data_IF_924056096747
#
_entry.id   IF_924056096747
#
_cell.length_a   1.000
_cell.length_b   1.000
_cell.length_c   1.000
_cell.angle_alpha   90.00
_cell.angle_beta   90.00
_cell.angle_gamma   90.00
#
_symmetry.space_group_name_H-M   'P 1'
#
loop_
_entity.id
_entity.type
_entity.pdbx_description
1 polymer ?
#
# COMPACT_ATOMS: atom_id res chain seq x y z
N UNK A 1 -25.53 1.06 0.48
CA UNK A 1 -25.29 1.89 1.90
C UNK A 1 -23.74 2.03 2.39
N UNK A 2 -23.19 3.52 3.21
CA UNK A 2 -21.84 3.44 2.97
C UNK A 2 -21.96 2.42 4.41
N UNK A 3 -22.51 2.03 5.33
CA UNK A 3 -22.03 1.71 6.43
C UNK A 3 -21.65 0.17 5.69
N UNK A 4 -22.63 -0.68 5.46
CA UNK A 4 -22.25 -1.86 4.42
C UNK A 4 -20.93 -1.85 3.75
N UNK A 5 -21.27 -1.19 2.72
CA UNK A 5 -19.56 -1.08 2.25
C UNK A 5 -18.59 -1.07 3.15
N UNK A 6 -18.70 -0.12 4.55
CA UNK A 6 -17.27 -0.34 5.26
C UNK A 6 -17.15 -1.71 6.08
N UNK A 7 -18.23 -2.12 6.18
CA UNK A 7 -18.55 -3.21 7.35
C UNK A 7 -17.69 -4.45 6.39
N UNK A 8 -18.11 -4.01 5.25
CA UNK A 8 -17.68 -5.70 4.16
C UNK A 8 -16.17 -5.38 3.80
N UNK A 9 -15.61 -3.85 3.83
CA UNK A 9 -13.96 -3.45 3.96
C UNK A 9 -13.42 -4.15 4.59
N UNK A 10 -13.89 -4.40 6.10
CA UNK A 10 -13.20 -4.64 7.39
C UNK A 10 -13.91 -6.37 7.91
N UNK A 11 -14.69 -7.32 7.09
CA UNK A 11 -15.28 -8.37 7.70
C UNK A 11 -14.30 -9.13 8.29
N UNK A 12 -13.17 -9.45 7.51
CA UNK A 12 -12.02 -10.16 8.34
C UNK A 12 -10.57 -9.35 8.97
N UNK A 13 -11.26 -8.02 9.94
CA UNK A 13 -10.10 -7.26 10.32
C UNK A 13 -10.39 -6.94 12.14
N UNK A 14 -9.40 -7.17 12.70
CA UNK A 14 -9.66 -6.95 13.61
C UNK A 14 -8.65 -5.62 14.94
N UNK A 15 -7.94 -6.15 15.82
CA UNK A 15 -7.52 -4.63 16.62
C UNK A 15 -5.61 -4.87 15.96
N UNK A 16 -5.22 -5.74 15.20
CA UNK A 16 -4.32 -6.76 14.99
C UNK A 16 -3.84 -6.81 13.38
N UNK A 17 -4.90 -6.83 12.91
CA UNK A 17 -5.25 -7.11 11.43
C UNK A 17 -6.16 -6.77 10.40
N UNK A 18 -5.83 -5.81 9.21
CA UNK A 18 -6.95 -5.66 8.62
C UNK A 18 -7.12 -6.41 7.05
N UNK A 19 -8.08 -7.15 6.58
CA UNK A 19 -8.49 -8.22 6.09
C UNK A 19 -7.85 -9.82 5.93
N UNK A 20 -7.36 -10.27 6.88
CA UNK A 20 -6.58 -10.95 7.47
C UNK A 20 -5.31 -10.67 7.46
N UNK A 21 -4.57 -9.60 7.01
CA UNK A 21 -3.19 -9.43 7.13
C UNK A 21 -3.04 -8.59 8.29
N UNK A 22 -1.48 -9.30 8.56
CA UNK A 22 -1.33 -9.04 9.90
C UNK A 22 -0.05 -9.39 10.16
N UNK A 23 1.03 -9.14 10.72
CA UNK A 23 2.35 -8.87 11.12
C UNK A 23 2.90 -10.53 11.06
N UNK A 24 2.09 -11.53 11.16
CA UNK A 24 2.86 -12.88 10.53
C UNK A 24 2.59 -13.20 9.09
N UNK A 25 1.83 -11.98 8.44
CA UNK A 25 1.75 -12.29 7.05
C UNK A 25 2.72 -12.07 6.20
N UNK A 26 3.64 -13.48 5.41
CA UNK A 26 4.63 -13.46 4.82
C UNK A 26 4.37 -12.80 2.85
N UNK A 27 5.63 -12.90 1.75
CA UNK A 27 5.44 -12.77 0.54
C UNK A 27 4.75 -13.93 0.32
N UNK A 28 5.36 -15.75 0.98
CA UNK A 28 4.33 -16.46 0.28
C UNK A 28 2.69 -16.77 0.38
N UNK A 29 2.22 -15.71 1.92
CA UNK A 29 1.18 -15.74 1.60
C UNK A 29 0.51 -15.15 0.59
N UNK A 30 1.13 -14.05 0.53
CA UNK A 30 0.66 -13.07 -0.43
C UNK A 30 0.46 -13.07 -1.76
N UNK A 31 1.68 -13.81 -1.79
CA UNK A 31 1.77 -14.67 -3.54
C UNK A 31 0.86 -15.84 -3.76
N UNK A 32 0.27 -16.65 -2.48
CA UNK A 32 -0.87 -17.48 -2.21
C UNK A 32 -2.10 -16.98 -2.87
N UNK A 33 -2.21 -15.92 -2.26
CA UNK A 33 -3.27 -15.19 -2.34
C UNK A 33 -3.38 -14.55 -4.01
N UNK A 34 -2.40 -14.53 -4.31
CA UNK A 34 -2.43 -13.59 -5.87
C UNK A 34 -1.70 -14.41 -7.17
N UNK A 35 -2.11 -16.10 -7.25
CA UNK A 35 -1.45 -16.62 -8.14
C UNK A 35 -0.96 -16.02 -9.28
N UNK A 36 -1.47 -15.06 -9.48
CA UNK A 36 -1.34 -14.43 -11.24
C UNK A 36 -0.35 -13.22 -10.86
N UNK A 37 -0.20 -12.68 -9.78
CA UNK A 37 0.69 -12.02 -9.78
C UNK A 37 2.05 -12.40 -9.92
N UNK A 38 2.71 -11.56 -11.44
CA UNK A 38 3.96 -12.18 -11.56
C UNK A 38 5.46 -11.99 -10.76
N UNK A 39 6.01 -12.77 -10.16
CA UNK A 39 7.23 -12.53 -9.32
C UNK A 39 7.90 -11.70 -9.90
N UNK A 40 7.94 -11.23 -11.17
CA UNK A 40 8.71 -10.31 -11.50
C UNK A 40 8.39 -8.61 -11.17
N UNK A 41 6.94 -8.85 -10.82
CA UNK A 41 6.10 -7.06 -9.92
C UNK A 41 6.63 -7.37 -8.59
N UNK A 42 7.42 -8.01 -7.92
CA UNK A 42 8.45 -7.90 -6.68
C UNK A 42 9.22 -7.05 -6.48
N UNK A 43 9.25 -6.60 -5.62
CA UNK A 43 10.25 -5.17 -5.54
C UNK A 43 10.87 -5.72 -4.07
N UNK A 44 12.26 -4.98 -3.79
CA UNK A 44 12.75 -5.68 -2.85
C UNK A 44 12.38 -5.07 -1.54
N UNK A 45 10.65 -4.68 -1.47
CA UNK A 45 10.31 -4.12 -0.30
C UNK A 45 8.95 -4.05 -0.49
N UNK A 46 8.57 -4.51 -1.41
CA UNK A 46 6.92 -4.52 -2.27
C UNK A 46 6.78 -5.40 -3.02
N UNK A 47 5.24 -5.51 -2.89
CA UNK A 47 4.76 -6.29 -4.22
C UNK A 47 3.48 -5.11 -4.44
N UNK A 48 3.08 -4.64 -5.80
CA UNK A 48 1.82 -4.16 -5.78
C UNK A 48 1.00 -5.23 -6.94
N UNK A 49 -0.11 -5.58 -6.31
CA UNK A 49 -1.48 -6.25 -6.89
C UNK A 49 -2.30 -5.21 -7.73
N UNK A 50 -2.19 -5.27 -9.23
CA UNK A 50 -3.27 -4.37 -10.16
C UNK A 50 -3.95 -5.20 -10.15
N UNK A 51 -5.39 -4.34 -9.90
CA UNK A 51 -6.93 -5.09 -10.30
C UNK A 51 -6.52 -6.40 -9.58
N UNK A 52 -6.64 -6.65 -8.31
CA UNK A 52 -6.78 -7.73 -7.18
C UNK A 52 -8.20 -8.10 -7.96
N UNK A 53 -8.68 -9.46 -8.10
CA UNK A 53 -9.75 -9.85 -8.07
C UNK A 53 -10.83 -9.92 -6.52
N UNK A 54 -10.92 -8.20 -6.17
CA UNK A 54 -11.18 -8.28 -5.05
C UNK A 54 -12.28 -7.08 -5.40
N UNK A 55 -13.81 -7.51 -5.47
CA UNK A 55 -14.81 -6.99 -5.38
C UNK A 55 -15.27 -7.01 -4.12
N UNK A 56 -15.31 -5.74 -3.42
CA UNK A 56 -16.25 -5.98 -2.12
C UNK A 56 -17.68 -5.62 -1.97
N UNK A 57 -18.32 -4.59 -3.00
CA UNK A 57 -19.28 -5.01 -2.96
C UNK A 57 -19.87 -3.91 -4.97
N UNK A 58 -20.88 -4.34 -5.62
CA UNK A 58 -20.95 -3.56 -7.07
C UNK A 58 -20.50 -2.62 -7.18
N UNK A 59 -20.67 -1.47 -6.39
CA UNK A 59 -20.33 -0.10 -6.31
C UNK A 59 -18.90 0.47 -5.37
N UNK A 60 -17.97 -0.52 -5.03
CA UNK A 60 -16.84 -0.19 -4.49
C UNK A 60 -15.88 -1.04 -5.60
N UNK A 61 -14.96 -0.56 -5.91
CA UNK A 61 -13.77 -1.66 -6.96
C UNK A 61 -12.86 -1.22 -6.22
N UNK A 62 -11.48 -2.55 -5.56
CA UNK A 62 -10.13 -2.18 -5.47
C UNK A 62 -10.14 -2.03 -6.53
N UNK A 63 -8.64 -1.29 -6.82
CA UNK A 63 -8.22 -0.55 -8.12
C UNK A 63 -6.47 -1.43 -8.04
N UNK A 64 -6.21 -1.28 -6.96
CA UNK A 64 -4.48 -1.92 -6.76
C UNK A 64 -4.65 -1.85 -5.05
N UNK A 65 -3.85 -3.14 -4.47
CA UNK A 65 -3.19 -3.21 -3.62
C UNK A 65 -1.94 -3.62 -3.31
N UNK A 66 -1.27 -2.89 -2.51
CA UNK A 66 0.31 -2.56 -2.28
C UNK A 66 0.84 -3.41 -1.11
N UNK A 67 1.36 -4.30 -1.26
CA UNK A 67 2.19 -5.06 0.55
C UNK A 67 3.27 -3.79 0.53
N UNK A 68 3.75 -3.54 1.95
CA UNK A 68 5.01 -3.39 2.08
C UNK A 68 5.62 -4.80 3.18
N UNK A 69 6.86 -4.58 2.65
CA UNK A 69 7.43 -5.88 3.65
C UNK A 69 8.88 -5.20 4.51
N UNK A 70 8.62 -6.04 5.90
CA UNK A 70 9.87 -5.61 6.57
C UNK A 70 11.33 -5.82 6.39
N UNK A 71 11.29 -7.27 5.57
CA UNK A 71 12.63 -6.95 4.91
C UNK A 71 12.71 -7.63 3.90
N UNK A 72 13.68 -7.09 3.05
CA UNK A 72 13.88 -7.90 1.89
C UNK A 72 13.18 -8.90 1.32
N UNK A 73 12.32 -8.81 0.03
CA UNK A 73 11.52 -10.04 -0.31
C UNK A 73 12.63 -10.88 -1.28
N UNK A 74 13.68 -9.68 -1.91
CA UNK A 74 14.56 -10.90 -2.77
C UNK A 74 15.85 -10.06 -2.61
N UNK A 75 16.85 -10.84 -2.75
CA UNK A 75 18.60 -10.22 -2.85
C UNK A 75 18.71 -10.48 -4.13
N UNK A 76 19.89 -9.56 -5.05
CA UNK A 76 20.50 -9.59 -5.89
C UNK A 76 21.55 -10.33 -5.94
N UNK A 77 21.80 -11.40 -6.25
CA UNK A 77 23.22 -12.38 -6.31
C UNK A 77 23.77 -12.28 -7.60
N UNK A 78 25.05 -12.27 -7.90
CA UNK A 78 25.72 -11.97 -9.18
C UNK A 78 26.10 -13.72 -9.39
N UNK A 79 25.73 -13.35 -10.69
CA UNK A 79 26.54 -14.51 -11.68
C UNK A 79 27.23 -14.10 -11.97
N UNK A 80 28.64 -15.08 -12.37
CA UNK A 80 29.68 -14.55 -12.87
C UNK A 80 29.84 -15.63 -14.26
N UNK A 81 30.35 -14.83 -15.15
CA UNK A 81 31.45 -15.78 -16.17
C UNK A 81 32.64 -15.76 -16.46
N UNK A 82 33.39 -16.82 -17.21
CA UNK A 82 34.96 -16.80 -17.53
C UNK A 82 34.52 -16.02 -18.81
N UNK A 83 35.56 -15.08 -19.31
CA UNK A 83 36.14 -14.49 -20.24
C UNK A 83 37.64 -14.63 -20.65
N UNK A 84 37.81 -14.86 -21.70
CA UNK A 84 39.35 -14.57 -21.86
C UNK A 84 39.63 -13.47 -22.31
N UNK A 85 40.78 -13.23 -21.83
CA UNK A 85 41.14 -11.39 -21.80
C UNK A 85 42.42 -12.04 -22.19
N UNK A 86 43.39 -10.42 -23.07
CA UNK A 86 44.58 -10.42 -23.38
C UNK A 86 45.01 -9.09 -22.17
N UNK A 87 46.28 -9.35 -22.34
CA UNK A 87 47.42 -8.38 -21.62
C UNK A 87 48.90 -8.35 -22.09
N UNK A 88 49.35 -7.15 -22.28
CA UNK A 88 50.57 -7.60 -23.13
C UNK A 88 51.55 -8.01 -22.38
N UNK A 89 51.59 -7.83 -21.33
CA UNK A 89 52.93 -8.59 -19.97
C UNK A 89 52.42 -10.32 -19.69
N UNK A 90 51.31 -11.21 -20.07
CA UNK A 90 51.11 -12.05 -19.22
C UNK A 90 50.55 -13.13 -20.43
N UNK A 91 49.78 -12.29 -21.66
CA UNK A 91 48.94 -12.99 -23.05
C UNK A 91 47.59 -13.17 -22.64
N UNK A 92 47.43 -13.94 -23.55
CA UNK A 92 45.69 -14.90 -22.56
C UNK A 92 45.12 -15.29 -21.34
N UNK A 93 44.57 -14.85 -20.41
CA UNK A 93 44.57 -15.32 -19.58
C UNK A 93 43.00 -15.32 -19.00
N UNK A 94 42.66 -16.54 -18.55
CA UNK A 94 40.75 -16.13 -18.34
C UNK A 94 40.61 -15.45 -16.72
N UNK A 95 39.87 -14.41 -16.89
CA UNK A 95 39.16 -13.52 -15.49
C UNK A 95 37.66 -14.13 -15.42
N UNK A 96 37.21 -13.29 -14.30
CA UNK A 96 36.22 -14.00 -14.30
C UNK A 96 35.64 -12.33 -14.33
N UNK A 97 34.29 -12.48 -14.68
CA UNK A 97 33.58 -11.44 -15.08
C UNK A 97 32.21 -11.10 -14.55
N UNK A 98 31.63 -10.04 -13.97
CA UNK A 98 29.54 -10.66 -13.71
C UNK A 98 29.33 -10.66 -14.89
N UNK A 99 28.33 -11.84 -14.97
CA UNK A 99 27.69 -11.81 -16.08
C UNK A 99 26.19 -10.77 -15.98
N UNK A 100 25.52 -11.27 -14.77
CA UNK A 100 23.74 -10.99 -14.38
C UNK A 100 24.00 -10.96 -12.88
N UNK A 101 22.97 -10.41 -12.67
CA UNK A 101 22.28 -10.77 -11.40
C UNK A 101 20.69 -11.31 -11.22
N UNK A 102 20.89 -12.68 -10.12
CA UNK A 102 20.06 -13.39 -10.31
C UNK A 102 19.02 -13.30 -9.28
N UNK A 103 17.78 -12.51 -9.14
CA UNK A 103 17.23 -12.66 -7.76
C UNK A 103 16.51 -13.86 -7.18
N UNK A 104 17.02 -14.23 -5.63
CA UNK A 104 17.25 -15.16 -4.77
C UNK A 104 15.72 -14.80 -3.82
N UNK A 105 14.64 -15.39 -3.85
CA UNK A 105 13.49 -14.92 -3.24
C UNK A 105 13.41 -15.26 -1.14
N UNK A 106 13.10 -14.34 -0.51
CA UNK A 106 12.72 -14.60 0.70
C UNK A 106 11.23 -14.09 0.90
N UNK A 107 10.34 -15.84 1.01
CA UNK A 107 9.04 -16.19 1.18
C UNK A 107 8.98 -15.98 2.55
N UNK A 108 9.52 -16.00 3.57
CA UNK A 108 9.53 -15.57 4.55
C UNK A 108 9.54 -14.21 5.46
N UNK A 109 9.82 -12.94 4.41
CA UNK A 109 9.77 -11.32 5.10
C UNK A 109 7.97 -10.91 5.14
N UNK A 110 8.10 -10.66 6.61
CA UNK A 110 6.61 -10.50 6.86
C UNK A 110 6.46 -9.24 6.49
N UNK A 111 5.14 -9.08 6.38
CA UNK A 111 4.02 -7.59 5.91
C UNK A 111 4.46 -6.35 6.79
N UNK A 112 5.11 -5.41 6.57
CA UNK A 112 4.86 -4.10 7.74
C UNK A 112 3.76 -2.79 7.03
N UNK A 113 2.86 -3.28 6.08
CA UNK A 113 1.84 -2.69 5.97
C UNK A 113 1.09 -3.20 4.55
N UNK A 114 0.06 -2.08 4.61
CA UNK A 114 -0.66 -2.50 3.11
C UNK A 114 -1.25 -1.44 2.33
N UNK A 115 -1.85 -0.87 1.31
CA UNK A 115 -2.33 0.35 1.19
C UNK A 115 -3.31 -0.33 -0.19
N UNK A 116 -4.75 -0.21 0.21
CA UNK A 116 -5.84 -0.29 -0.29
C UNK A 116 -6.41 1.15 -1.47
N UNK A 117 -6.17 0.89 -2.88
CA UNK A 117 -6.92 2.08 -3.60
C UNK A 117 -8.33 1.22 -4.01
N UNK A 118 -9.12 2.36 -3.65
CA UNK A 118 -10.25 1.78 -4.38
C UNK A 118 -11.22 3.41 -4.88
N UNK A 119 -12.07 3.12 -5.74
CA UNK A 119 -12.89 3.63 -6.36
C UNK A 119 -14.76 3.36 -6.28
N UNK A 120 -14.86 4.43 -5.98
CA UNK A 120 -16.99 4.40 -5.45
C UNK A 120 -17.42 4.74 -7.65
N UNK A 121 -17.66 3.39 -7.98
CA UNK A 121 -18.73 3.38 -9.38
C UNK A 121 -19.45 4.40 -9.24
N UNK A 122 -20.02 5.08 -8.35
CA UNK A 122 -21.34 6.10 -8.15
C UNK A 122 -20.40 7.46 -7.93
N UNK A 123 -20.89 8.60 -9.02
CA UNK A 123 -20.42 9.83 -9.08
C UNK A 123 -21.23 11.02 -8.16
N UNK A 124 -20.36 12.02 -7.59
CA UNK A 124 -21.20 12.82 -6.40
C UNK A 124 -20.19 13.78 -5.50
N UNK A 125 -20.17 14.93 -5.68
CA UNK A 125 -19.36 15.97 -4.25
C UNK A 125 -19.92 15.05 -3.32
N UNK A 126 -19.13 15.13 -2.28
CA UNK A 126 -19.27 14.11 -0.57
C UNK A 126 -19.26 12.70 -0.28
N UNK A 127 -19.11 12.00 -1.68
CA UNK A 127 -19.59 10.44 -1.57
C UNK A 127 -17.97 10.03 -1.08
N UNK A 128 -17.14 10.58 -1.39
CA UNK A 128 -15.49 10.21 -0.93
C UNK A 128 -15.43 10.28 0.60
N UNK A 129 -16.09 11.73 1.17
CA UNK A 129 -16.11 11.76 2.48
C UNK A 129 -16.95 11.09 3.04
N UNK A 130 -17.81 10.98 2.76
CA UNK A 130 -19.15 10.09 3.38
C UNK A 130 -18.67 8.32 3.70
N UNK A 131 -18.14 7.76 2.61
CA UNK A 131 -17.72 6.85 3.06
C UNK A 131 -16.14 6.77 3.90
N UNK A 132 -15.10 7.81 3.61
CA UNK A 132 -14.30 7.53 4.20
C UNK A 132 -14.26 7.91 6.36
N UNK A 133 -16.06 8.49 6.42
CA UNK A 133 -16.01 8.92 7.05
C UNK A 133 -16.35 7.19 8.01
N UNK A 134 -17.47 6.45 7.39
CA UNK A 134 -17.73 5.33 7.53
C UNK A 134 -16.62 4.38 7.50
N UNK A 135 -15.46 3.82 6.84
CA UNK A 135 -14.82 3.48 7.43
C UNK A 135 -13.67 4.26 8.11
N UNK A 136 -13.57 5.13 8.81
CA UNK A 136 -13.16 6.04 10.05
C UNK A 136 -14.16 5.54 11.42
N UNK A 137 -15.38 5.02 11.10
CA UNK A 137 -16.15 4.82 12.22
C UNK A 137 -16.21 3.72 12.62
N UNK A 138 -16.18 2.72 11.59
CA UNK A 138 -15.74 1.30 11.78
C UNK A 138 -14.33 1.01 12.03
N UNK A 139 -13.54 1.64 11.99
CA UNK A 139 -12.06 1.50 12.37
C UNK A 139 -12.03 1.99 13.80
N UNK A 140 -12.54 2.78 14.69
CA UNK A 140 -13.14 3.35 15.65
C UNK A 140 -13.58 2.27 16.90
N UNK A 141 -14.65 1.75 15.95
CA UNK A 141 -15.48 0.79 16.42
C UNK A 141 -15.44 -0.64 16.84
N UNK A 142 -14.69 -1.56 15.27
CA UNK A 142 -14.05 -2.28 15.59
C UNK A 142 -12.41 -2.76 15.82
N UNK A 143 -11.92 -2.07 15.39
CA UNK A 143 -10.40 -1.87 15.26
C UNK A 143 -9.68 -1.47 16.40
N UNK A 144 -11.07 -0.69 17.29
CA UNK A 144 -10.47 0.06 18.79
C UNK A 144 -9.67 0.91 18.41
N UNK A 145 -9.61 1.93 17.28
CA UNK A 145 -8.43 2.47 17.03
C UNK A 145 -8.69 4.12 17.26
N UNK A 146 -8.12 5.18 17.61
CA UNK A 146 -8.36 6.46 18.32
C UNK A 146 -7.93 7.09 17.24
N UNK A 147 -8.88 7.89 16.98
CA UNK A 147 -8.14 9.40 15.69
C UNK A 147 -7.03 10.22 16.52
N UNK A 148 -6.11 10.32 15.29
CA UNK A 148 -5.38 11.55 15.76
C UNK A 148 -5.87 12.52 14.62
N UNK A 149 -5.99 14.02 15.53
CA UNK A 149 -6.35 15.04 14.61
C UNK A 149 -5.36 15.88 14.37
N UNK A 150 -5.67 16.06 12.88
CA UNK A 150 -4.34 16.99 12.19
C UNK A 150 -4.91 18.25 11.49
N UNK A 151 -5.45 19.27 12.38
CA UNK A 151 -6.30 20.85 11.61
C UNK A 151 -5.47 20.73 10.22
N UNK A 152 -4.21 20.73 10.41
CA UNK A 152 -3.35 21.23 9.40
C UNK A 152 -3.53 20.59 8.05
N UNK A 153 -4.34 19.51 8.03
CA UNK A 153 -4.49 18.37 6.73
C UNK A 153 -6.10 19.82 5.48
N UNK A 154 -6.42 20.04 6.85
CA UNK A 154 -7.84 20.94 6.02
C UNK A 154 -8.95 19.97 5.10
N UNK A 155 -9.30 18.80 5.77
CA UNK A 155 -9.87 17.82 5.18
C UNK A 155 -11.41 19.21 5.08
N UNK A 156 -12.02 18.61 3.61
CA UNK A 156 -13.20 19.02 3.07
C UNK A 156 -13.75 18.08 2.31
N UNK A 157 -14.94 18.74 2.00
CA UNK A 157 -15.74 17.51 1.15
C UNK A 157 -15.63 16.90 0.01
N UNK A 158 -14.53 17.35 -0.54
CA UNK A 158 -13.63 16.69 -1.81
C UNK A 158 -12.35 16.08 -1.45
N UNK A 159 -11.45 16.08 -0.22
CA UNK A 159 -10.51 15.76 -0.47
C UNK A 159 -9.98 15.67 1.26
N UNK A 160 -9.07 14.51 1.52
CA UNK A 160 -9.00 14.89 3.25
C UNK A 160 -8.56 13.42 3.58
N UNK A 161 -7.69 13.72 4.95
CA UNK A 161 -7.10 12.47 5.26
C UNK A 161 -7.73 12.17 7.13
N UNK A 162 -8.48 11.32 7.30
CA UNK A 162 -8.18 10.52 8.70
C UNK A 162 -6.96 9.73 8.93
N UNK A 163 -6.30 9.89 9.93
CA UNK A 163 -5.13 9.19 10.50
C UNK A 163 -5.60 8.80 11.99
N UNK A 164 -5.57 6.91 11.91
CA UNK A 164 -5.90 6.69 13.50
C UNK A 164 -4.70 5.07 13.70
N UNK A 165 -4.88 5.24 15.36
CA UNK A 165 -4.19 4.34 15.92
C UNK A 165 -4.89 3.41 17.14
N UNK A 166 -3.84 1.98 16.97
CA UNK A 166 -4.00 1.41 18.38
C UNK A 166 -2.42 0.77 18.75
N UNK A 167 -2.12 0.06 19.38
CA UNK A 167 -1.08 -0.64 20.18
C UNK A 167 -0.23 -1.21 18.70
N UNK A 168 -0.62 -2.05 17.83
CA UNK A 168 -0.49 -2.85 16.72
C UNK A 168 -0.67 -2.47 15.35
N UNK A 169 -1.56 -1.50 15.01
CA UNK A 169 -1.82 -0.71 13.70
C UNK A 169 -1.72 0.53 14.10
N UNK A 170 -0.89 1.63 12.77
CA UNK A 170 -1.02 2.92 12.25
C UNK A 170 -1.68 2.64 10.92
N UNK A 171 -3.48 3.10 10.57
CA UNK A 171 -4.26 3.54 9.51
C UNK A 171 -4.20 4.91 8.98
N UNK A 172 -4.11 4.96 7.91
CA UNK A 172 -4.75 6.22 7.25
C UNK A 172 -5.30 6.22 6.40
N UNK A 173 -6.54 6.95 6.13
CA UNK A 173 -7.78 6.99 5.37
C UNK A 173 -7.84 8.41 4.58
N UNK A 174 -7.26 8.15 3.35
CA UNK A 174 -7.56 9.34 2.44
C UNK A 174 -8.13 9.20 1.40
N UNK A 175 -9.02 10.14 1.02
CA UNK A 175 -10.30 10.43 0.44
C UNK A 175 -10.02 11.75 -0.43
N UNK A 176 -10.44 11.51 -1.59
CA UNK A 176 -10.10 12.33 -3.06
C UNK A 176 -11.58 12.39 -4.17
N UNK A 177 -11.85 13.77 -4.32
CA UNK A 177 -12.84 13.40 -5.45
C UNK A 177 -12.55 14.52 -6.83
N UNK A 178 -12.04 13.39 -7.63
CA UNK A 178 -11.44 13.77 -8.97
C UNK A 178 -12.37 13.66 -10.14
N UNK A 179 -12.29 15.28 -10.68
CA UNK A 179 -13.42 15.31 -11.76
C UNK A 179 -12.67 14.79 -13.02
N UNK A 180 -13.66 14.22 -13.81
CA UNK A 180 -12.93 13.50 -14.84
C UNK A 180 -13.31 14.68 -16.17
N UNK A 181 -12.61 14.85 -17.45
CA UNK A 181 -12.24 15.29 -18.77
C UNK A 181 -13.66 16.09 -18.67
N UNK A 182 -15.00 15.82 -18.33
CA UNK A 182 -16.19 16.40 -19.07
C UNK A 182 -16.84 16.99 -17.82
N UNK A 183 -15.89 17.40 -17.09
CA UNK A 183 -16.08 18.10 -15.96
C UNK A 183 -17.09 17.77 -14.51
N UNK A 184 -18.21 17.09 -15.47
CA UNK A 184 -19.27 16.39 -14.56
C UNK A 184 -19.50 15.44 -14.00
N UNK A 185 -18.62 14.50 -14.38
CA UNK A 185 -18.59 13.29 -13.27
C UNK A 185 -17.44 13.03 -12.54
N UNK A 186 -17.78 12.98 -11.36
CA UNK A 186 -16.92 12.72 -9.90
C UNK A 186 -16.64 11.54 -9.43
N UNK A 187 -15.47 11.27 -10.00
CA UNK A 187 -14.72 9.80 -9.54
C UNK A 187 -14.10 10.01 -8.20
N UNK A 188 -15.11 9.30 -7.20
CA UNK A 188 -14.44 9.39 -5.20
C UNK A 188 -13.29 8.41 -5.79
N UNK A 189 -12.42 8.56 -5.40
CA UNK A 189 -11.39 7.62 -4.83
C UNK A 189 -11.11 7.54 -3.44
N UNK A 190 -10.96 6.56 -2.95
CA UNK A 190 -10.01 6.31 -1.26
C UNK A 190 -9.37 5.03 -1.18
N UNK A 191 -7.76 5.57 -0.63
CA UNK A 191 -6.90 4.85 -0.17
C UNK A 191 -7.00 4.11 1.34
N UNK A 192 -6.99 3.82 1.82
CA UNK A 192 -6.79 3.30 3.15
C UNK A 192 -5.76 2.22 2.62
N UNK A 193 -4.66 3.01 3.85
CA UNK A 193 -3.44 2.27 4.21
C UNK A 193 -3.21 2.14 5.39
N UNK A 194 -2.78 0.80 6.15
CA UNK A 194 -2.56 0.81 7.56
C UNK A 194 -0.85 0.74 7.50
N UNK A 195 -0.10 0.71 8.36
CA UNK A 195 1.52 0.00 8.81
C UNK A 195 1.14 -0.79 10.16
N UNK A 196 1.93 -1.99 10.35
CA UNK A 196 2.08 -2.92 11.21
C UNK A 196 2.92 -2.07 12.50
N UNK A 197 2.71 -2.55 13.70
CA UNK A 197 3.99 -2.27 14.90
C UNK A 197 5.66 -3.17 14.11
N UNK A 198 5.89 -3.91 13.24
CA UNK A 198 7.10 -3.95 13.01
C UNK A 198 7.23 -3.30 11.66
N UNK A 199 6.93 -2.27 11.45
CA UNK A 199 7.84 -1.37 10.22
C UNK A 199 8.80 -1.00 11.35
N UNK A 200 9.41 -0.69 10.06
CA UNK A 200 11.34 0.12 10.79
C UNK A 200 11.09 1.14 11.49
N UNK A 201 10.14 2.09 10.91
CA UNK A 201 10.18 3.52 12.23
C UNK A 201 8.67 3.39 12.76
N UNK A 202 9.28 4.52 13.71
CA UNK A 202 7.64 4.70 14.91
C UNK A 202 6.07 4.96 14.27
N UNK A 203 5.50 4.90 14.87
CA UNK A 203 4.24 5.01 14.62
C UNK A 203 3.92 6.59 14.63
N UNK A 204 4.66 7.27 15.41
CA UNK A 204 4.98 9.07 15.76
C UNK A 204 5.34 10.05 14.44
N UNK A 205 6.88 8.83 13.84
CA UNK A 205 7.76 9.24 12.97
C UNK A 205 7.01 9.11 11.60
N UNK A 206 6.17 7.70 11.31
CA UNK A 206 5.10 7.46 10.04
C UNK A 206 4.39 8.62 10.05
N UNK A 207 3.67 8.41 11.29
CA UNK A 207 2.63 9.55 11.37
C UNK A 207 2.90 11.20 10.57
N UNK A 208 4.18 11.54 11.07
CA UNK A 208 4.34 12.72 10.31
C UNK A 208 4.77 12.55 8.99
N UNK A 209 5.26 11.44 8.28
CA UNK A 209 5.73 11.27 6.75
C UNK A 209 4.22 11.60 6.30
N UNK A 210 3.60 10.63 6.76
CA UNK A 210 2.00 10.58 6.08
C UNK A 210 1.50 11.98 6.39
N UNK A 211 0.86 12.70 6.96
CA UNK A 211 0.79 13.84 7.31
C UNK A 211 1.59 14.82 5.83
N UNK A 212 2.52 14.93 6.01
CA UNK A 212 3.69 15.67 5.41
C UNK A 212 3.41 15.44 3.89
N UNK A 213 3.80 14.27 3.54
CA UNK A 213 2.72 14.06 2.52
C UNK A 213 1.66 14.48 1.43
N UNK A 214 0.56 14.11 2.47
CA UNK A 214 -0.53 14.16 1.76
C UNK A 214 -0.67 15.67 1.95
N UNK A 215 -0.02 16.94 2.83
CA UNK A 215 -0.38 18.55 2.41
C UNK A 215 0.76 18.50 1.37
N UNK A 216 1.68 17.94 1.30
CA UNK A 216 2.44 18.13 -0.16
C UNK A 216 1.62 17.99 -1.50
N UNK A 217 1.00 17.00 -1.78
CA UNK A 217 0.37 16.33 -3.12
C UNK A 217 -0.98 17.45 -2.89
N UNK A 218 -1.36 17.81 -2.18
CA UNK A 218 -2.57 18.90 -1.76
C UNK A 218 -2.20 20.14 -2.46
N UNK A 219 -0.94 21.03 -2.40
CA UNK A 219 -0.01 21.66 -2.81
C UNK A 219 -0.23 21.82 -4.19
N UNK A 220 0.72 20.77 -4.78
CA UNK A 220 1.09 20.25 -6.04
C UNK A 220 -0.26 20.59 -6.97
N UNK A 221 -1.35 19.90 -6.72
CA UNK A 221 -2.79 19.91 -7.76
C UNK A 221 -3.26 21.50 -7.60
N UNK A 222 -2.85 22.19 -6.86
CA UNK A 222 -2.86 23.84 -6.84
C UNK A 222 -2.38 24.43 -7.77
N UNK A 223 -1.28 24.21 -7.55
CA UNK A 223 0.15 24.93 -8.41
C UNK A 223 0.05 24.60 -9.98
#
# INVERSE_FOLDING_TARGET
DNESLAKSFFENSDKSQIRNISISTTVKDVIDLYPYAPIDDLKMYNLTIDKPDLTIDDILEVISITYFFSKNTFTDVPIYKYVQKYSYYYGYYNAQEIDHYDKNYNNDAQVSGANFVMSLMTSGTGKSVKFAEELKNIAVKKLKMQLINHPETNNNDEEGLFILRNDNLLMEVVYLSKKSDDVKTINPLIAVSFINKNYNDTFDETEKILVKSFIKDIKKDKS
#
